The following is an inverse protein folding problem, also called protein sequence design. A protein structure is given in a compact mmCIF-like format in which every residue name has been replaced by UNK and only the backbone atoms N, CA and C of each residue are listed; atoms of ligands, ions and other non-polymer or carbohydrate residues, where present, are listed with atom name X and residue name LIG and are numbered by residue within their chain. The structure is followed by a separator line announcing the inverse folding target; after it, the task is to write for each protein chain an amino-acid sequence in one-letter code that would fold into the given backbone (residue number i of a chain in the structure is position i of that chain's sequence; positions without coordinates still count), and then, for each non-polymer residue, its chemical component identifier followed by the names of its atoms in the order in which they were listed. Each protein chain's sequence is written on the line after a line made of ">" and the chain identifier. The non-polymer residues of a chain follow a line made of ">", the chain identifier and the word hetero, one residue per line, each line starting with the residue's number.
data_IF_968592818040
#
_entry.id   IF_968592818040
#
_cell.length_a   1.000
_cell.length_b   1.000
_cell.length_c   1.000
_cell.angle_alpha   90.00
_cell.angle_beta   90.00
_cell.angle_gamma   90.00
#
_symmetry.space_group_name_H-M   'P 1'
#
loop_
_entity.id
_entity.type
_entity.pdbx_description
1 polymer ?
#
# COMPACT_ATOMS: atom_id res chain seq x y z
N UNK A 1 15.29 -11.58 2.63
CA UNK A 1 14.44 -10.24 2.21
C UNK A 1 15.69 -9.48 3.18
N UNK A 2 15.88 -10.34 4.34
CA UNK A 2 16.88 -9.69 4.74
C UNK A 2 18.56 -10.26 4.29
N UNK A 3 19.22 -9.05 4.82
CA UNK A 3 21.12 -8.78 4.95
C UNK A 3 21.75 -8.98 5.72
N UNK A 4 22.93 -8.62 5.63
CA UNK A 4 23.83 -8.46 6.71
C UNK A 4 23.72 -7.34 6.98
N UNK A 5 23.00 -6.51 6.45
CA UNK A 5 23.35 -4.36 6.29
C UNK A 5 21.86 -4.23 6.53
N UNK A 6 21.72 -3.28 7.12
CA UNK A 6 20.03 -2.67 7.70
C UNK A 6 19.36 -2.37 6.30
N UNK A 7 18.08 -2.42 6.75
CA UNK A 7 16.66 -2.79 6.18
C UNK A 7 15.51 -2.04 6.60
N UNK A 8 14.99 -0.73 5.79
CA UNK A 8 14.25 0.32 6.46
C UNK A 8 12.61 0.41 5.16
N UNK A 9 11.85 1.37 5.87
CA UNK A 9 11.15 1.43 4.47
C UNK A 9 10.30 0.98 3.90
N UNK A 10 9.34 -0.56 4.41
CA UNK A 10 9.01 -1.20 4.10
C UNK A 10 7.49 -1.17 3.56
N UNK A 11 7.14 -0.97 2.12
CA UNK A 11 6.15 -1.12 1.92
C UNK A 11 5.53 -2.25 0.82
N UNK A 12 4.05 -3.03 1.60
CA UNK A 12 3.88 -4.02 0.76
C UNK A 12 3.12 -3.25 -0.22
N UNK A 13 3.01 -3.56 -1.18
CA UNK A 13 2.08 -2.97 -2.59
C UNK A 13 0.62 -3.79 -2.46
N UNK A 14 -0.46 -3.12 -3.01
CA UNK A 14 -1.52 -3.31 -2.32
C UNK A 14 -1.91 -4.70 -3.29
N UNK A 15 -1.51 -5.16 -4.71
CA UNK A 15 -0.95 -6.45 -5.29
C UNK A 15 -0.86 -7.62 -4.54
N UNK A 16 -0.55 -7.48 -3.03
CA UNK A 16 -0.44 -8.49 -1.69
C UNK A 16 0.85 -9.42 -1.95
N UNK A 17 1.07 -9.13 -3.31
CA UNK A 17 2.61 -9.43 -4.12
C UNK A 17 4.15 -9.16 -4.18
N UNK A 18 3.99 -7.76 -4.20
CA UNK A 18 5.61 -7.39 -4.31
C UNK A 18 5.75 -6.19 -2.89
N UNK A 19 6.70 -6.59 -2.52
CA UNK A 19 7.21 -5.69 -1.33
C UNK A 19 8.21 -4.52 -2.09
N UNK A 20 7.98 -3.70 -1.41
CA UNK A 20 9.49 -2.52 -1.58
C UNK A 20 9.77 -1.99 -0.16
N UNK A 21 11.11 -2.06 -0.24
CA UNK A 21 11.82 -1.74 1.13
C UNK A 21 13.26 -0.96 0.96
N UNK A 22 13.65 -0.29 1.45
CA UNK A 22 15.21 0.51 1.32
C UNK A 22 16.16 -0.35 2.38
N UNK A 23 17.62 -0.78 1.40
CA UNK A 23 18.37 -1.12 1.92
C UNK A 23 20.02 -0.70 1.62
N UNK A 24 20.74 -0.76 2.52
CA UNK A 24 22.16 -0.49 2.35
C UNK A 24 22.82 -1.65 1.95
N UNK A 25 22.15 -2.89 2.04
CA UNK A 25 23.02 -4.19 1.43
C UNK A 25 22.26 -4.50 -0.07
N UNK A 26 22.20 -5.60 -0.18
CA UNK A 26 21.82 -6.08 -1.69
C UNK A 26 22.32 -5.16 -3.28
N UNK A 27 23.26 -4.99 -2.83
CA UNK A 27 24.18 -4.71 -4.12
C UNK A 27 23.54 -3.49 -4.49
N UNK A 28 23.56 -2.21 -3.45
CA UNK A 28 23.39 -1.22 -2.98
C UNK A 28 24.38 -0.29 -4.07
N UNK A 29 23.54 1.50 -4.79
CA UNK A 29 24.52 2.15 -5.76
C UNK A 29 25.11 2.76 -4.79
N UNK A 30 24.70 2.91 -3.58
CA UNK A 30 25.20 4.62 -2.71
C UNK A 30 24.92 3.83 -1.12
N UNK A 31 24.01 4.73 -0.89
CA UNK A 31 23.69 4.23 0.86
C UNK A 31 22.37 3.29 0.85
N UNK A 32 21.19 3.62 1.04
CA UNK A 32 19.96 3.35 1.75
C UNK A 32 19.48 3.00 0.09
N UNK A 33 18.96 1.93 -0.84
CA UNK A 33 18.60 2.05 -2.08
C UNK A 33 17.09 0.91 -2.30
N UNK A 34 16.06 1.44 -2.58
CA UNK A 34 15.17 1.25 -2.69
C UNK A 34 15.41 -0.20 -3.14
N UNK A 35 14.95 -1.34 -2.72
CA UNK A 35 14.48 -2.59 -3.15
C UNK A 35 13.34 -3.16 -3.40
N UNK A 36 13.41 -4.31 -4.23
CA UNK A 36 11.27 -5.17 -4.35
C UNK A 36 11.85 -6.33 -4.53
N UNK A 37 11.01 -6.90 -4.06
CA UNK A 37 10.70 -8.58 -4.19
C UNK A 37 9.60 -9.12 -3.87
N UNK A 38 8.80 -9.84 -5.04
CA UNK A 38 7.56 -10.41 -5.00
C UNK A 38 7.57 -11.86 -4.78
N UNK A 39 6.54 -12.00 -3.91
CA UNK A 39 6.42 -13.51 -3.06
C UNK A 39 5.93 -14.38 -3.82
N UNK A 40 6.44 -15.69 -3.96
CA UNK A 40 6.27 -17.04 -4.69
C UNK A 40 5.50 -17.64 -4.23
N UNK A 41 5.41 -18.80 -4.46
CA UNK A 41 5.18 -20.08 -3.61
C UNK A 41 5.67 -21.11 -2.62
N UNK A 42 7.36 -20.47 -3.05
CA UNK A 42 8.20 -21.15 -2.36
C UNK A 42 8.96 -20.08 -1.60
N UNK A 43 8.01 -18.70 -1.18
CA UNK A 43 8.75 -17.44 -0.54
C UNK A 43 9.00 -16.58 -1.36
N UNK A 44 10.14 -15.67 -0.67
CA UNK A 44 10.27 -14.39 -1.47
C UNK A 44 11.29 -14.54 -2.53
N UNK A 45 11.47 -13.63 -3.55
CA UNK A 45 12.63 -13.73 -4.45
C UNK A 45 13.72 -12.99 -3.74
N UNK A 46 14.82 -13.36 -4.71
CA UNK A 46 16.18 -12.60 -4.33
C UNK A 46 15.84 -11.07 -4.82
N UNK A 47 16.05 -10.07 -3.43
CA UNK A 47 15.83 -8.42 -3.71
C UNK A 47 16.59 -8.03 -4.88
N UNK A 48 15.86 -7.15 -5.51
CA UNK A 48 16.09 -6.23 -6.84
C UNK A 48 16.19 -5.23 -6.85
N UNK A 49 17.36 -4.29 -7.35
CA UNK A 49 17.77 -3.05 -7.05
C UNK A 49 16.92 -1.93 -8.16
N UNK A 50 16.04 -1.25 -7.45
CA UNK A 50 14.97 -0.57 -8.39
C UNK A 50 16.25 0.34 -9.45
N UNK A 51 17.26 0.09 -9.42
CA UNK A 51 18.20 1.34 -9.96
C UNK A 51 18.00 2.46 -10.55
N UNK A 52 19.00 3.60 -11.53
CA UNK A 52 18.66 4.81 -11.53
C UNK A 52 17.74 5.01 -12.89
N UNK A 53 16.32 5.79 -12.36
CA UNK A 53 16.83 7.28 -12.12
C UNK A 53 16.51 7.35 -10.51
N UNK A 54 15.94 6.24 -10.04
CA UNK A 54 14.65 5.83 -8.94
C UNK A 54 16.07 5.69 -7.45
N UNK A 55 16.90 5.36 -7.77
CA UNK A 55 18.18 5.35 -7.17
C UNK A 55 19.30 5.97 -7.31
N UNK A 56 20.21 6.03 -6.25
CA UNK A 56 21.39 7.38 -6.74
C UNK A 56 22.85 6.85 -6.15
N UNK A 57 23.42 8.04 -5.28
CA UNK A 57 24.74 7.16 -4.56
C UNK A 57 24.31 8.11 -3.28
N UNK A 58 23.22 8.44 -3.24
CA UNK A 58 22.90 9.07 -2.03
C UNK A 58 21.91 7.49 -0.83
N UNK A 59 21.17 8.16 -0.03
CA UNK A 59 20.47 7.69 0.86
C UNK A 59 18.85 7.56 -0.46
N UNK A 60 17.98 6.64 -1.20
CA UNK A 60 16.83 6.31 -1.27
C UNK A 60 15.81 5.78 -0.32
N UNK A 61 15.05 6.37 0.11
CA UNK A 61 13.99 5.44 1.33
C UNK A 61 12.22 5.49 1.09
N UNK A 62 11.47 5.30 1.42
CA UNK A 62 10.35 5.30 1.35
C UNK A 62 9.41 5.35 0.36
N UNK A 63 9.30 4.16 -0.62
CA UNK A 63 8.81 4.32 -1.85
C UNK A 63 8.12 3.43 -1.96
N UNK A 64 6.87 4.05 -1.93
CA UNK A 64 5.34 3.89 -2.46
C UNK A 64 4.62 4.18 -3.38
N UNK A 65 3.94 3.01 -3.96
CA UNK A 65 2.88 3.75 -5.32
C UNK A 65 1.74 3.79 -4.40
N UNK A 66 1.49 4.63 -6.16
CA UNK A 66 -0.48 4.81 -6.16
C UNK A 66 -1.15 3.27 -6.16
N UNK A 67 -2.27 3.20 -5.82
CA UNK A 67 -3.30 2.09 -6.13
C UNK A 67 -3.14 1.50 -7.49
N UNK A 68 -3.04 2.56 -8.74
CA UNK A 68 -3.58 2.38 -9.41
C UNK A 68 -2.05 2.08 -10.27
N UNK A 69 -1.30 2.32 -9.82
CA UNK A 69 0.43 1.91 -10.42
C UNK A 69 0.87 2.65 -11.05
N UNK A 70 0.18 4.14 -11.20
CA UNK A 70 0.72 5.18 -12.06
C UNK A 70 1.72 5.86 -11.89
N UNK A 71 1.87 6.09 -10.33
CA UNK A 71 2.97 6.89 -9.76
C UNK A 71 3.47 6.28 -8.27
N UNK A 72 4.91 6.50 -8.19
CA UNK A 72 5.25 6.24 -7.17
C UNK A 72 5.87 7.64 -6.42
N UNK A 73 6.00 7.71 -4.75
CA UNK A 73 6.36 8.21 -4.08
C UNK A 73 7.74 8.42 -3.04
N UNK A 74 8.48 8.60 -2.94
CA UNK A 74 9.56 8.66 -2.32
C UNK A 74 11.31 9.55 -2.33
N UNK A 75 11.63 9.11 -1.05
CA UNK A 75 12.27 10.42 -0.46
C UNK A 75 13.90 9.98 -1.15
N UNK A 76 14.71 10.98 -1.07
CA UNK A 76 16.15 11.50 -2.32
C UNK A 76 16.82 12.64 -2.00
N UNK A 77 17.85 12.00 -1.72
CA UNK A 77 19.13 13.25 -2.15
C UNK A 77 19.03 13.42 -3.32
N UNK A 78 19.11 14.71 -3.99
CA UNK A 78 19.39 15.21 -5.08
C UNK A 78 20.43 17.12 -4.78
N UNK A 79 21.27 16.83 -5.61
CA UNK A 79 21.87 18.19 -6.01
C UNK A 79 21.46 19.17 -6.06
N UNK A 80 20.22 19.26 -6.90
CA UNK A 80 19.09 20.57 -6.87
C UNK A 80 18.19 20.56 -6.40
N UNK A 81 17.94 19.86 -4.81
CA UNK A 81 16.82 19.76 -4.11
C UNK A 81 17.39 21.15 -3.24
N UNK A 82 15.97 21.30 -2.47
CA UNK A 82 15.68 21.76 -1.07
C UNK A 82 16.47 21.43 0.40
N UNK A 83 16.76 20.21 0.33
CA UNK A 83 17.03 20.15 1.81
C UNK A 83 18.40 18.77 2.20
N UNK A 84 18.27 17.86 2.55
CA UNK A 84 19.21 16.86 3.02
C UNK A 84 18.31 16.02 2.09
N UNK A 85 16.89 15.54 2.11
CA UNK A 85 16.14 14.69 1.65
C UNK A 85 14.89 15.57 1.36
N UNK A 86 14.39 15.16 0.18
CA UNK A 86 13.13 15.74 -0.46
C UNK A 86 12.38 14.59 -1.17
N UNK A 87 10.55 14.40 -1.20
CA UNK A 87 9.88 14.03 -1.60
C UNK A 87 9.71 14.03 -2.70
N UNK A 88 10.02 12.96 -4.01
CA UNK A 88 9.99 13.17 -5.10
C UNK A 88 8.96 12.36 -5.79
N UNK A 89 8.57 12.45 -6.89
CA UNK A 89 7.14 12.48 -7.93
C UNK A 89 7.94 11.09 -8.74
N UNK A 90 7.69 9.78 -9.16
CA UNK A 90 8.02 9.24 -10.26
C UNK A 90 6.30 9.57 -10.80
N UNK A 91 6.52 9.30 -12.35
CA UNK A 91 5.22 8.07 -12.85
C UNK A 91 5.86 7.41 -13.72
N UNK A 92 5.37 6.13 -13.36
CA UNK A 92 5.44 4.88 -14.33
C UNK A 92 4.51 4.71 -15.57
N UNK A 93 5.21 4.99 -16.47
CA UNK A 93 4.83 5.55 -18.10
C UNK A 93 4.22 3.98 -17.88
N UNK A 94 5.43 3.14 -18.33
CA UNK A 94 5.10 1.23 -18.38
C UNK A 94 4.77 0.52 -16.87
N UNK A 95 3.97 0.81 -16.12
CA UNK A 95 3.32 0.34 -15.35
C UNK A 95 2.30 -0.74 -16.12
N UNK A 96 2.14 -2.11 -16.08
CA UNK A 96 0.81 -2.28 -16.63
C UNK A 96 0.04 -1.97 -15.11
N UNK A 97 -1.32 -1.54 -15.50
CA UNK A 97 -2.63 -1.16 -15.49
C UNK A 97 -2.73 -2.11 -13.92
N UNK A 98 -2.19 -1.60 -12.74
CA UNK A 98 -2.40 -2.82 -11.40
C UNK A 98 -3.85 -2.74 -11.51
N UNK A 99 -4.82 -3.72 -11.79
CA UNK A 99 -6.35 -3.70 -12.05
C UNK A 99 -6.84 -3.34 -10.47
N UNK A 100 -5.91 -2.33 -9.87
CA UNK A 100 -6.57 -2.20 -8.34
C UNK A 100 -7.24 -1.20 -8.78
N UNK A 101 -8.47 -0.80 -7.93
CA UNK A 101 -9.45 0.37 -7.48
C UNK A 101 -9.27 1.14 -6.74
N UNK A 102 -9.37 2.08 -5.75
CA UNK A 102 -9.90 2.74 -4.62
C UNK A 102 -11.42 2.63 -4.52
N UNK A 103 -11.69 1.80 -3.77
CA UNK A 103 -13.29 2.02 -2.85
C UNK A 103 -13.39 3.22 -2.28
N UNK A 104 -14.04 4.34 -1.83
CA UNK A 104 -14.54 4.47 -0.71
C UNK A 104 -16.52 4.78 -0.45
N UNK A 105 -16.43 4.28 0.84
CA UNK A 105 -17.62 3.79 1.02
C UNK A 105 -17.68 5.06 2.14
N UNK A 106 -19.27 4.56 2.62
CA UNK A 106 -19.77 5.81 4.20
C UNK A 106 -20.86 4.83 4.55
N UNK A 107 -20.22 4.58 5.76
CA UNK A 107 -21.00 3.68 7.09
C UNK A 107 -22.08 4.90 7.73
N UNK A 108 -23.57 4.76 7.28
CA UNK A 108 -24.35 5.74 7.93
C UNK A 108 -25.21 5.19 8.65
N UNK A 109 -25.54 5.87 9.91
CA UNK A 109 -26.75 5.61 10.34
C UNK A 109 -28.02 6.27 10.76
N UNK A 110 -29.05 5.82 10.52
CA UNK A 110 -30.23 6.77 10.21
C UNK A 110 -30.70 7.50 11.76
N UNK A 111 -29.97 7.34 12.97
CA UNK A 111 -30.41 7.73 14.30
C UNK A 111 -29.35 8.20 15.06
N UNK A 112 -28.53 8.69 14.26
CA UNK A 112 -27.06 9.69 14.35
C UNK A 112 -26.15 9.56 13.46
N UNK A 113 -25.07 11.23 13.76
CA UNK A 113 -24.26 11.10 12.31
C UNK A 113 -22.91 10.64 12.62
N UNK A 114 -22.62 10.54 13.75
CA UNK A 114 -21.34 9.29 14.05
C UNK A 114 -21.90 7.84 14.11
N UNK A 115 -20.77 7.48 13.34
CA UNK A 115 -20.54 5.65 13.92
C UNK A 115 -20.59 5.67 15.08
N UNK A 116 -21.48 4.63 16.18
CA UNK A 116 -21.07 4.11 16.84
C UNK A 116 -19.99 3.23 17.71
N UNK A 117 -19.58 3.29 18.73
CA UNK A 117 -18.16 1.94 19.33
C UNK A 117 -18.86 0.72 18.57
N UNK A 118 -17.85 0.10 17.99
CA UNK A 118 -17.38 -1.39 17.40
C UNK A 118 -18.32 -0.96 15.98
N UNK A 119 -17.70 0.02 15.16
CA UNK A 119 -18.47 0.22 13.53
C UNK A 119 -17.36 0.06 13.02
N UNK A 120 -17.74 -1.59 12.11
CA UNK A 120 -16.17 -2.11 11.28
C UNK A 120 -17.45 -2.60 9.63
N UNK A 121 -16.48 -2.76 9.44
CA UNK A 121 -16.57 -3.51 7.91
C UNK A 121 -15.96 -3.93 7.50
N UNK A 122 -16.53 -5.68 7.18
CA UNK A 122 -15.27 -6.48 6.51
C UNK A 122 -15.36 -6.97 5.14
N UNK A 123 -14.89 -6.68 4.23
CA UNK A 123 -14.77 -7.28 2.91
C UNK A 123 -14.34 -8.25 2.26
N UNK A 124 -15.16 -9.08 1.77
CA UNK A 124 -14.66 -10.64 1.32
C UNK A 124 -14.60 -10.57 -0.20
N UNK A 125 -14.11 -11.30 -1.04
CA UNK A 125 -13.92 -11.53 -2.19
C UNK A 125 -15.21 -13.04 -2.12
N UNK A 126 -16.21 -12.69 -2.90
CA UNK A 126 -17.13 -13.65 -3.53
C UNK A 126 -16.50 -15.09 -4.14
N UNK A 127 -15.70 -14.43 -4.92
CA UNK A 127 -15.11 -15.48 -5.99
C UNK A 127 -14.25 -16.58 -5.07
N UNK A 128 -13.73 -16.48 -4.24
CA UNK A 128 -12.85 -17.08 -3.64
C UNK A 128 -12.69 -17.45 -1.78
N UNK A 129 -13.44 -16.82 -1.02
CA UNK A 129 -13.82 -16.23 -0.44
C UNK A 129 -12.72 -15.54 0.73
N UNK A 130 -11.75 -15.06 -0.02
CA UNK A 130 -10.67 -14.63 0.78
C UNK A 130 -11.16 -13.42 1.39
N UNK A 131 -10.66 -12.72 2.71
CA UNK A 131 -10.65 -11.89 3.54
C UNK A 131 -9.66 -10.75 2.66
N UNK A 132 -10.71 -9.33 2.30
CA UNK A 132 -10.00 -8.44 1.48
C UNK A 132 -9.55 -7.08 2.72
N UNK A 133 -10.41 -7.35 3.76
CA UNK A 133 -10.06 -6.27 5.06
C UNK A 133 -10.70 -6.35 6.10
N UNK A 134 -10.41 -6.04 7.12
CA UNK A 134 -11.34 -5.31 8.25
C UNK A 134 -11.38 -3.95 8.44
N UNK A 135 -12.27 -2.62 8.35
CA UNK A 135 -12.54 -1.32 8.22
C UNK A 135 -12.86 -0.89 9.53
N UNK A 136 -12.66 -0.09 10.21
CA UNK A 136 -13.31 0.90 11.03
C UNK A 136 -13.06 2.38 10.39
N UNK A 137 -14.73 2.58 9.96
CA UNK A 137 -15.17 3.48 9.36
C UNK A 137 -14.10 4.85 10.89
N UNK A 138 -14.40 6.04 9.93
CA UNK A 138 -13.72 6.75 10.68
C UNK A 138 -14.86 7.58 11.51
N UNK A 139 -14.45 7.92 12.60
CA UNK A 139 -15.77 8.52 13.82
C UNK A 139 -16.13 10.02 13.39
N UNK A 140 -15.56 10.72 12.66
CA UNK A 140 -16.38 11.66 12.49
C UNK A 140 -17.46 11.74 11.75
N UNK A 141 -17.13 10.91 10.57
CA UNK A 141 -17.98 10.97 9.42
C UNK A 141 -18.56 9.41 8.51
N UNK A 142 -18.05 8.53 9.49
CA UNK A 142 -18.12 7.27 9.00
C UNK A 142 -17.83 6.63 7.53
N UNK A 143 -16.82 7.75 7.15
CA UNK A 143 -15.62 7.16 5.50
C UNK A 143 -14.81 5.96 6.73
N UNK A 144 -14.53 5.22 4.85
CA UNK A 144 -13.85 3.85 5.11
C UNK A 144 -13.21 4.03 3.61
N UNK A 145 -12.30 3.15 3.56
CA UNK A 145 -11.60 2.97 1.97
C UNK A 145 -10.89 1.98 1.85
N UNK A 146 -11.40 0.87 1.07
CA UNK A 146 -10.50 -0.16 0.34
C UNK A 146 -9.87 -0.49 -0.61
N UNK A 147 -9.17 -1.02 -0.61
CA UNK A 147 -8.54 -1.15 -2.48
C UNK A 147 -9.03 -2.85 -3.07
N UNK A 148 -9.49 -1.98 -3.97
CA UNK A 148 -10.28 -3.47 -4.35
C UNK A 148 -9.97 -3.63 -5.63
N UNK A 149 -9.68 -5.11 -6.35
CA UNK A 149 -9.46 -5.65 -7.84
C UNK A 149 -11.10 -5.39 -8.76
N UNK A 150 -10.79 -4.75 -9.82
CA UNK A 150 -11.96 -4.64 -10.71
C UNK A 150 -12.30 -6.05 -11.42
N UNK A 151 -14.20 -5.71 -11.57
CA UNK A 151 -14.52 -6.90 -12.18
C UNK A 151 -14.64 -8.34 -11.29
N UNK A 152 -14.18 -7.85 -9.97
CA UNK A 152 -14.63 -8.55 -9.18
C UNK A 152 -15.99 -8.60 -8.48
N UNK A 153 -16.53 -9.50 -7.03
CA UNK A 153 -17.50 -9.43 -6.69
C UNK A 153 -17.46 -9.53 -5.24
N UNK A 154 -17.77 -8.80 -4.48
CA UNK A 154 -17.51 -8.55 -3.04
C UNK A 154 -18.75 -8.47 -1.87
N UNK A 155 -18.60 -9.36 -1.03
CA UNK A 155 -19.09 -9.08 0.18
C UNK A 155 -19.37 -8.37 1.13
N UNK A 156 -19.95 -7.22 1.44
CA UNK A 156 -19.66 -6.19 2.46
C UNK A 156 -20.79 -6.71 3.79
N UNK A 157 -19.85 -7.07 5.05
CA UNK A 157 -20.81 -7.04 6.39
C UNK A 157 -20.66 -5.46 7.44
N UNK A 158 -21.46 -5.23 7.63
CA UNK A 158 -21.47 -4.11 8.04
C UNK A 158 -22.00 -3.95 9.65
N UNK A 159 -21.34 -3.73 10.80
CA UNK A 159 -21.57 -3.86 12.07
C UNK A 159 -21.28 -3.05 12.86
N UNK A 160 -22.08 -2.61 14.16
CA UNK A 160 -21.75 -1.66 15.19
C UNK A 160 -22.60 -2.24 16.36
N UNK A 161 -22.19 -1.77 17.43
CA UNK A 161 -22.65 -1.58 18.49
C UNK A 161 -23.77 -1.49 18.81
N UNK A 162 -24.99 -2.46 19.20
CA UNK A 162 -26.40 -2.25 19.58
C UNK A 162 -27.32 -2.39 18.16
N UNK A 163 -26.64 -2.45 16.68
CA UNK A 163 -27.01 -2.34 15.39
C UNK A 163 -27.46 -4.18 15.07
N UNK A 164 -28.22 -4.19 14.55
CA UNK A 164 -28.13 -5.45 13.57
C UNK A 164 -27.34 -5.29 12.53
N UNK A 165 -26.61 -6.40 12.06
CA UNK A 165 -25.62 -6.71 10.91
C UNK A 165 -26.35 -6.18 9.85
N UNK A 166 -25.55 -5.75 8.94
CA UNK A 166 -26.40 -5.24 7.45
C UNK A 166 -25.15 -5.81 6.43
N UNK A 167 -25.68 -6.58 5.64
CA UNK A 167 -24.94 -7.43 4.57
C UNK A 167 -25.24 -6.62 3.06
#
# INVERSE_FOLDING_TARGET
>A
LNSDHDEDGVYMHPDGKTMYFSSDGHESMGGYDIMFSTITDTGWTKPKNMGYPINSVGDDVFFVTTPDGKRAYFSSFKEEGYGEKDVYVLELIDAEESGLTLYRGEFTFVDRYVPPSGARVTITNNTDGDLIGDYTPRPRDGQFSAILTPNQSYHFVYEADGYETYE
#
